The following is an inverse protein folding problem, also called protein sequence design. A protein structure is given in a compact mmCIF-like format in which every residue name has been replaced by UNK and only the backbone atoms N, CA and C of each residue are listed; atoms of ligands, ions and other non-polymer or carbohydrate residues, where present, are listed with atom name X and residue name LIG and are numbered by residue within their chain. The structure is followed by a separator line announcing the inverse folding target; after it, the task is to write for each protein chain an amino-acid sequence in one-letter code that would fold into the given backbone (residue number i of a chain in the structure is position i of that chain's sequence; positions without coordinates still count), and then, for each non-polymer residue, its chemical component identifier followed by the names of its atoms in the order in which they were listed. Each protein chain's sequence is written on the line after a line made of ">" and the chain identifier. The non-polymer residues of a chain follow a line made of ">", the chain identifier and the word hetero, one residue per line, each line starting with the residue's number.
data_IF_339524724192
#
_entry.id   IF_339524724192
#
_cell.length_a   1.000
_cell.length_b   1.000
_cell.length_c   1.000
_cell.angle_alpha   90.00
_cell.angle_beta   90.00
_cell.angle_gamma   90.00
#
_symmetry.space_group_name_H-M   'P 1'
#
loop_
_entity.id
_entity.type
_entity.pdbx_description
1 polymer ?
#
# COMPACT_ATOMS: atom_id res chain seq x y z
N UNK A 1 -0.10 26.47 6.67
CA UNK A 1 -0.74 26.31 5.46
C UNK A 1 -1.32 24.91 5.42
N UNK A 2 -2.17 24.77 4.64
CA UNK A 2 -3.16 23.19 4.89
C UNK A 2 -1.63 21.94 4.31
N UNK A 3 -1.72 20.58 4.61
CA UNK A 3 -1.14 19.69 4.34
C UNK A 3 -1.03 19.67 2.63
N UNK A 4 -0.20 18.95 2.17
CA UNK A 4 -0.02 18.55 0.76
C UNK A 4 0.33 17.26 0.50
N UNK A 5 -0.58 16.19 -0.19
CA UNK A 5 -0.21 15.40 -1.08
C UNK A 5 -0.18 15.35 -2.35
N UNK A 6 1.29 14.56 -2.37
CA UNK A 6 1.29 14.72 -4.06
C UNK A 6 0.80 13.04 -4.22
N UNK A 7 0.10 12.92 -5.50
CA UNK A 7 0.27 11.27 -5.32
C UNK A 7 0.91 10.91 -7.27
N UNK A 8 1.77 10.58 -7.38
CA UNK A 8 2.44 10.35 -8.95
C UNK A 8 1.53 8.74 -9.58
N UNK A 9 1.18 8.73 -10.31
CA UNK A 9 0.25 8.52 -11.48
C UNK A 9 -1.26 8.93 -11.57
N UNK A 10 -1.76 9.29 -12.45
CA UNK A 10 -2.96 9.13 -12.02
C UNK A 10 -4.10 8.22 -13.29
N UNK A 11 -3.67 7.12 -12.79
CA UNK A 11 -4.23 5.77 -12.83
C UNK A 11 -5.85 5.61 -12.25
N UNK A 12 -6.03 4.42 -12.27
CA UNK A 12 -7.52 4.47 -11.62
C UNK A 12 -7.34 4.59 -10.06
N UNK A 13 -6.24 4.09 -9.62
CA UNK A 13 -5.60 3.94 -7.80
C UNK A 13 -5.20 5.58 -7.57
N UNK A 14 -4.20 6.18 -8.73
CA UNK A 14 -3.71 7.26 -7.72
C UNK A 14 -5.28 8.49 -8.16
N UNK A 15 -5.83 8.25 -9.27
CA UNK A 15 -7.06 9.35 -9.32
C UNK A 15 -8.52 8.54 -7.91
N UNK A 16 -8.45 7.62 -7.56
CA UNK A 16 -8.99 7.35 -6.13
C UNK A 16 -8.31 7.68 -4.76
N UNK A 17 -7.12 7.87 -5.02
CA UNK A 17 -6.09 8.18 -3.94
C UNK A 17 -6.28 9.94 -3.55
N UNK A 18 -6.34 10.71 -4.52
CA UNK A 18 -6.91 11.86 -5.05
C UNK A 18 -8.32 12.18 -4.17
N UNK A 19 -9.35 11.34 -4.82
CA UNK A 19 -10.64 11.67 -4.22
C UNK A 19 -11.15 11.57 -2.62
N UNK A 20 -10.26 10.44 -2.37
CA UNK A 20 -10.67 10.48 -0.83
C UNK A 20 -9.82 11.07 0.13
N UNK A 21 -8.23 11.12 -0.65
CA UNK A 21 -7.97 12.93 0.62
C UNK A 21 -8.87 13.85 0.49
N UNK A 22 -9.42 14.27 -0.87
CA UNK A 22 -10.04 15.02 -0.91
C UNK A 22 -11.68 15.53 0.07
N UNK A 23 -11.90 13.95 -0.21
CA UNK A 23 -13.50 13.84 0.40
C UNK A 23 -13.42 13.71 1.75
N UNK A 24 -12.17 13.60 2.54
CA UNK A 24 -11.56 13.57 4.17
C UNK A 24 -11.52 14.77 4.48
N UNK A 25 -10.72 16.02 3.58
CA UNK A 25 -10.64 17.11 3.90
C UNK A 25 -9.15 17.08 4.35
N UNK A 26 -8.35 15.93 4.06
CA UNK A 26 -6.77 15.81 4.36
C UNK A 26 -5.33 16.99 4.10
N UNK A 27 -5.59 17.32 3.11
CA UNK A 27 -4.43 18.22 2.67
C UNK A 27 -5.48 18.26 1.28
N UNK A 28 -4.15 19.36 0.88
CA UNK A 28 -4.14 20.05 -0.99
C UNK A 28 -3.82 18.77 -1.72
N UNK A 29 -4.00 18.15 -2.82
CA UNK A 29 -3.43 17.24 -3.49
C UNK A 29 -3.10 17.67 -4.85
N UNK A 30 -1.73 17.27 -5.09
CA UNK A 30 -0.88 17.42 -6.52
C UNK A 30 -1.17 16.18 -7.32
N UNK A 31 -1.48 15.96 -8.16
CA UNK A 31 -2.02 14.93 -9.29
C UNK A 31 -1.10 14.32 -10.31
N UNK A 32 0.07 13.95 -10.15
CA UNK A 32 1.15 13.79 -11.65
C UNK A 32 1.04 12.61 -12.17
N UNK A 33 0.94 12.96 -13.67
CA UNK A 33 1.19 11.88 -14.59
C UNK A 33 1.84 12.24 -15.82
N UNK A 34 2.40 11.12 -16.22
CA UNK A 34 3.16 11.40 -17.87
C UNK A 34 2.36 11.96 -19.10
N UNK A 35 1.32 10.89 -18.58
CA UNK A 35 -0.05 11.54 -19.88
C UNK A 35 -0.51 12.78 -19.83
N UNK A 36 -0.34 13.42 -21.19
CA UNK A 36 -0.50 14.74 -21.45
C UNK A 36 -2.45 15.13 -21.44
N UNK A 37 -2.73 15.91 -20.50
CA UNK A 37 -3.73 16.24 -20.13
C UNK A 37 -4.77 15.13 -19.49
N UNK A 38 -4.00 14.29 -18.99
CA UNK A 38 -4.53 12.63 -17.99
C UNK A 38 -5.01 13.23 -16.54
N UNK A 39 -3.79 13.75 -15.98
CA UNK A 39 -3.97 14.86 -14.78
C UNK A 39 -4.65 15.89 -14.20
N UNK A 40 -4.87 16.44 -15.20
CA UNK A 40 -5.14 18.05 -15.23
C UNK A 40 -7.06 17.64 -15.41
N UNK A 41 -7.26 16.96 -16.61
CA UNK A 41 -8.47 16.56 -16.92
C UNK A 41 -9.50 15.81 -15.33
N UNK A 42 -8.28 14.93 -14.72
CA UNK A 42 -8.85 14.34 -13.60
C UNK A 42 -9.17 15.38 -12.37
N UNK A 43 -7.95 15.82 -12.45
CA UNK A 43 -8.05 17.07 -10.62
C UNK A 43 -9.37 18.18 -11.27
N UNK A 44 -9.72 19.08 -12.40
CA UNK A 44 -10.96 19.35 -12.75
C UNK A 44 -12.28 18.83 -12.22
N UNK A 45 -12.47 17.74 -12.79
CA UNK A 45 -13.39 16.70 -12.64
C UNK A 45 -13.87 16.73 -11.08
N UNK A 46 -12.63 16.09 -10.23
CA UNK A 46 -12.47 16.12 -8.98
C UNK A 46 -13.02 17.56 -8.13
N UNK A 47 -12.37 19.05 -8.76
CA UNK A 47 -12.46 19.96 -7.86
C UNK A 47 -14.05 20.60 -8.13
N UNK A 48 -15.00 20.32 -9.65
CA UNK A 48 -16.08 20.30 -9.78
C UNK A 48 -17.21 19.37 -8.85
N UNK A 49 -16.62 18.17 -8.60
CA UNK A 49 -17.47 17.39 -7.54
C UNK A 49 -17.14 17.83 -5.82
N UNK A 50 -16.53 18.94 -5.56
CA UNK A 50 -16.03 19.32 -4.33
C UNK A 50 -17.81 19.99 -3.92
N UNK A 51 -17.91 21.39 -4.47
CA UNK A 51 -19.40 21.61 -4.02
C UNK A 51 -20.80 20.56 -4.20
N UNK A 52 -20.71 19.85 -4.20
CA UNK A 52 -21.52 18.73 -4.35
C UNK A 52 -21.49 17.82 -2.80
N UNK A 53 -20.33 17.74 -2.96
CA UNK A 53 -19.35 16.60 -1.86
C UNK A 53 -19.21 17.20 -0.47
N UNK A 54 -18.83 18.16 -0.53
CA UNK A 54 -18.77 19.62 0.75
C UNK A 54 -17.47 19.44 1.36
N UNK A 55 -16.53 19.11 -0.10
CA UNK A 55 -14.77 19.36 0.42
C UNK A 55 -14.60 20.85 -0.34
N UNK A 56 -13.62 21.31 0.44
CA UNK A 56 -12.64 22.70 -0.14
C UNK A 56 -11.04 22.39 0.06
N UNK A 57 -10.99 21.72 -0.85
CA UNK A 57 -9.21 21.34 -0.81
C UNK A 57 -8.90 21.66 -2.54
N UNK A 58 -7.59 22.52 -2.65
CA UNK A 58 -7.04 22.35 -3.70
C UNK A 58 -6.55 21.13 -4.32
N UNK A 59 -6.49 21.03 -6.12
CA UNK A 59 -6.73 19.82 -6.92
C UNK A 59 -5.73 20.25 -7.69
N UNK A 60 -4.51 19.83 -7.77
CA UNK A 60 -3.80 20.41 -9.09
C UNK A 60 -3.43 19.26 -9.93
N UNK A 61 -3.61 19.04 -11.12
CA UNK A 61 -3.16 18.05 -11.97
C UNK A 61 -1.53 18.90 -13.14
N UNK A 62 -1.04 17.84 -12.99
CA UNK A 62 0.33 18.29 -13.53
C UNK A 62 0.87 17.32 -13.89
N UNK A 63 2.05 18.00 -15.48
CA UNK A 63 2.64 16.34 -16.39
C UNK A 63 4.06 16.53 -15.72
N UNK A 64 4.57 17.30 -15.05
CA UNK A 64 5.82 17.76 -13.93
C UNK A 64 6.01 17.97 -12.61
N UNK A 65 6.88 17.59 -12.03
CA UNK A 65 7.03 17.84 -10.80
C UNK A 65 7.04 19.32 -9.84
N UNK A 66 7.00 20.40 -10.82
CA UNK A 66 6.74 22.00 -10.09
C UNK A 66 6.06 22.12 -9.00
N UNK A 67 4.52 21.81 -9.06
CA UNK A 67 3.29 22.07 -8.08
C UNK A 67 3.94 21.08 -6.62
N UNK A 68 4.57 19.76 -6.63
CA UNK A 68 4.39 18.89 -5.77
C UNK A 68 5.59 19.39 -4.77
N UNK A 69 6.13 20.45 -4.81
CA UNK A 69 7.32 21.23 -4.04
C UNK A 69 6.90 21.12 -2.55
N UNK A 70 7.15 20.91 -1.33
CA UNK A 70 6.74 20.45 -0.41
C UNK A 70 5.71 19.86 0.18
N UNK A 71 5.60 18.75 -0.44
CA UNK A 71 4.77 17.86 0.05
C UNK A 71 4.83 17.37 1.04
N UNK A 72 4.38 16.95 2.05
CA UNK A 72 4.35 16.10 3.31
C UNK A 72 4.37 14.68 3.29
N UNK A 73 3.46 14.32 1.97
CA UNK A 73 3.38 13.11 1.54
C UNK A 73 3.48 12.74 -0.14
N UNK A 74 4.36 11.69 -0.47
CA UNK A 74 4.10 11.11 -1.73
C UNK A 74 3.69 9.95 -2.23
N UNK A 75 2.43 9.81 -2.40
CA UNK A 75 1.93 8.36 -2.72
C UNK A 75 2.39 7.80 -4.21
N UNK A 76 2.96 6.80 -4.24
CA UNK A 76 3.62 6.30 -5.55
C UNK A 76 2.80 5.28 -5.98
N UNK A 77 1.45 5.69 -7.14
CA UNK A 77 1.13 4.19 -7.92
C UNK A 77 1.41 4.34 -8.96
N UNK A 78 2.43 4.86 -10.15
CA UNK A 78 2.67 4.54 -10.99
C UNK A 78 3.22 3.73 -11.56
N UNK A 79 3.00 2.79 -12.49
CA UNK A 79 3.31 1.64 -12.52
C UNK A 79 2.30 0.11 -13.80
N UNK A 80 2.93 -0.22 -14.82
CA UNK A 80 2.31 -0.60 -15.31
C UNK A 80 1.38 -2.23 -14.79
N UNK A 81 0.81 -2.36 -15.01
CA UNK A 81 -0.23 -3.44 -14.57
C UNK A 81 0.43 -4.69 -15.83
N UNK A 82 0.87 -5.85 -15.11
CA UNK A 82 1.10 -7.25 -16.02
C UNK A 82 0.69 -7.65 -17.32
N UNK A 83 1.20 -7.38 -18.33
CA UNK A 83 0.88 -7.53 -19.75
C UNK A 83 0.56 -9.24 -20.30
N UNK A 84 -0.15 -9.89 -20.93
CA UNK A 84 0.10 -11.11 -21.61
C UNK A 84 1.17 -10.81 -22.00
N UNK A 85 2.03 -11.93 -22.34
CA UNK A 85 3.38 -12.52 -22.87
C UNK A 85 4.47 -11.61 -21.63
N UNK A 86 4.29 -10.64 -21.16
CA UNK A 86 5.54 -9.97 -20.14
C UNK A 86 6.12 -11.07 -18.57
N UNK A 87 6.93 -11.47 -18.65
CA UNK A 87 7.88 -12.17 -17.92
C UNK A 87 7.80 -11.38 -16.19
N UNK A 88 7.67 -12.25 -15.11
CA UNK A 88 7.82 -11.75 -14.01
C UNK A 88 8.78 -10.31 -13.69
N UNK A 89 10.38 -10.98 -14.35
CA UNK A 89 11.15 -9.87 -14.31
C UNK A 89 11.12 -8.79 -15.10
N UNK A 90 10.44 -8.76 -16.60
CA UNK A 90 10.13 -7.76 -17.46
C UNK A 90 9.45 -6.70 -16.93
N UNK A 91 8.32 -7.10 -16.09
CA UNK A 91 7.51 -6.13 -15.42
C UNK A 91 7.72 -5.72 -13.74
N UNK A 92 8.98 -6.04 -13.25
CA UNK A 92 9.75 -6.04 -12.20
C UNK A 92 10.75 -4.39 -12.39
N UNK A 93 11.43 -4.93 -13.81
CA UNK A 93 12.15 -3.95 -14.21
C UNK A 93 11.55 -2.97 -14.74
N UNK A 94 10.37 -3.15 -15.48
CA UNK A 94 10.08 -1.82 -16.11
C UNK A 94 8.97 -0.63 -15.14
N UNK A 95 8.61 -1.74 -13.71
CA UNK A 95 8.00 -0.83 -12.88
C UNK A 95 9.25 -0.34 -11.87
N UNK A 96 10.66 -0.89 -12.20
CA UNK A 96 11.66 -0.59 -11.18
C UNK A 96 12.25 1.21 -11.96
N UNK A 97 12.28 1.16 -13.32
CA UNK A 97 12.43 2.64 -13.63
C UNK A 97 11.16 3.54 -13.33
N UNK A 98 9.84 3.27 -13.17
CA UNK A 98 9.38 4.36 -13.15
C UNK A 98 8.94 4.64 -11.77
N UNK A 99 9.06 3.88 -10.57
CA UNK A 99 9.46 4.18 -8.84
C UNK A 99 11.31 4.82 -9.01
N UNK A 100 12.12 4.55 -9.75
CA UNK A 100 13.10 5.27 -9.89
C UNK A 100 13.09 6.52 -10.01
N UNK A 101 12.54 6.90 -11.16
CA UNK A 101 12.66 8.00 -11.75
C UNK A 101 11.21 8.98 -10.82
N UNK A 102 10.30 8.15 -10.42
CA UNK A 102 9.01 9.13 -9.51
C UNK A 102 9.87 9.67 -8.04
N UNK A 103 10.68 8.58 -7.31
CA UNK A 103 11.49 8.90 -6.50
C UNK A 103 12.60 9.79 -6.26
N UNK A 104 13.16 9.77 -7.34
CA UNK A 104 14.07 10.76 -7.54
C UNK A 104 13.52 12.29 -7.69
N UNK A 105 12.47 12.73 -9.05
CA UNK A 105 11.52 13.88 -8.64
C UNK A 105 11.27 14.00 -7.31
N UNK A 106 10.21 13.26 -6.31
CA UNK A 106 10.09 13.43 -4.90
C UNK A 106 11.10 13.85 -4.19
N UNK A 107 12.07 13.47 -4.08
CA UNK A 107 13.39 13.74 -3.32
C UNK A 107 13.54 15.37 -3.60
N UNK A 108 13.49 15.56 -5.32
CA UNK A 108 14.07 16.78 -5.55
C UNK A 108 13.19 18.15 -5.03
N UNK A 109 12.07 17.76 -5.00
CA UNK A 109 10.97 18.88 -4.66
C UNK A 109 10.52 18.80 -3.41
N UNK A 110 10.80 17.53 -2.57
CA UNK A 110 9.53 17.34 -1.66
C UNK A 110 10.51 16.40 -0.21
N UNK A 111 11.87 16.65 -0.32
CA UNK A 111 13.00 15.94 0.63
C UNK A 111 12.56 15.68 2.11
N UNK A 112 11.60 16.59 2.59
CA UNK A 112 11.14 15.96 3.89
C UNK A 112 10.10 15.17 3.88
N UNK A 113 9.13 14.71 2.32
CA UNK A 113 7.76 13.84 2.62
C UNK A 113 8.25 12.78 2.92
N UNK A 114 7.86 11.91 3.42
CA UNK A 114 6.98 10.90 3.61
C UNK A 114 6.37 9.90 2.29
N UNK A 115 7.24 8.66 2.35
CA UNK A 115 6.86 8.01 0.94
C UNK A 115 6.16 6.93 0.69
N UNK A 116 4.92 6.67 0.10
CA UNK A 116 4.31 5.60 0.51
C UNK A 116 4.07 4.92 -0.91
N UNK A 117 4.40 3.86 -0.93
CA UNK A 117 4.61 2.93 -1.87
C UNK A 117 3.31 1.81 -2.50
N UNK A 118 2.97 2.17 -3.77
CA UNK A 118 1.48 1.30 -4.11
C UNK A 118 1.71 0.56 -5.40
N UNK A 119 2.78 0.65 -6.10
CA UNK A 119 3.17 0.07 -6.97
C UNK A 119 3.34 -1.28 -6.85
N UNK A 120 3.63 -2.38 -7.91
CA UNK A 120 3.60 -3.83 -7.80
C UNK A 120 4.88 -4.04 -8.65
N UNK A 121 5.74 -5.09 -8.07
CA UNK A 121 5.70 -5.97 -7.26
C UNK A 121 6.17 -5.05 -5.85
N UNK A 122 5.18 -5.14 -4.86
CA UNK A 122 5.27 -3.34 -4.04
C UNK A 122 6.12 -3.71 -2.75
N UNK A 123 6.72 -4.44 -2.16
CA UNK A 123 8.05 -5.08 -1.96
C UNK A 123 9.32 -4.55 -2.29
N UNK A 124 9.31 -5.39 -3.54
CA UNK A 124 10.77 -4.55 -4.33
C UNK A 124 10.69 -3.39 -4.82
N UNK A 125 9.58 -2.47 -4.75
CA UNK A 125 9.45 -1.30 -5.30
C UNK A 125 9.86 -0.08 -3.90
N UNK A 126 9.42 -0.36 -2.70
CA UNK A 126 9.42 0.10 -1.64
C UNK A 126 11.01 0.05 -1.60
N UNK A 127 11.80 -1.19 -1.29
CA UNK A 127 13.61 -1.39 -1.17
C UNK A 127 13.95 -0.68 -2.64
N UNK A 128 13.40 -0.21 -3.81
CA UNK A 128 13.98 0.27 -5.04
C UNK A 128 13.69 1.88 -4.17
N UNK A 129 12.23 2.29 -4.12
CA UNK A 129 12.66 4.09 -3.61
C UNK A 129 13.15 4.41 -1.95
N UNK A 130 13.88 3.16 -1.30
CA UNK A 130 14.60 3.34 -0.24
C UNK A 130 15.82 4.22 -0.48
N UNK A 131 16.64 2.70 -1.61
CA UNK A 131 17.90 3.15 -2.43
C UNK A 131 18.21 4.36 -3.17
N UNK A 132 16.84 4.97 -3.98
CA UNK A 132 16.86 6.20 -4.88
C UNK A 132 16.47 7.32 -3.83
N UNK A 133 15.86 7.36 -2.88
CA UNK A 133 16.16 7.78 -1.73
C UNK A 133 16.55 8.55 -1.37
N UNK A 134 17.25 7.85 -0.54
CA UNK A 134 18.25 7.59 0.81
C UNK A 134 17.73 8.02 2.07
N UNK A 135 16.36 7.99 2.00
CA UNK A 135 15.84 8.23 3.79
C UNK A 135 15.76 7.73 4.34
N UNK A 136 15.65 8.10 5.49
CA UNK A 136 15.72 6.98 6.91
C UNK A 136 14.58 6.03 6.40
N UNK A 137 14.87 4.88 6.90
CA UNK A 137 13.70 4.19 6.18
C UNK A 137 12.50 4.08 7.26
N UNK A 138 12.08 4.58 7.84
CA UNK A 138 10.85 5.17 8.58
C UNK A 138 10.22 6.35 7.63
N UNK A 139 10.43 6.89 6.93
CA UNK A 139 10.25 7.23 5.94
C UNK A 139 9.70 7.18 3.99
N UNK A 140 9.68 5.78 4.55
CA UNK A 140 9.73 4.87 3.08
C UNK A 140 8.75 3.39 3.80
N UNK A 141 7.55 3.67 3.25
CA UNK A 141 5.85 2.53 3.88
C UNK A 141 5.87 1.85 2.51
N UNK A 142 5.51 0.36 2.33
CA UNK A 142 4.56 -0.30 1.61
C UNK A 142 3.46 -0.31 1.65
N UNK A 143 2.70 0.17 0.88
CA UNK A 143 0.96 -0.34 1.36
C UNK A 143 0.63 -1.66 0.76
N UNK A 144 0.90 -2.70 1.75
CA UNK A 144 0.80 -3.97 1.67
C UNK A 144 -0.35 -4.59 2.56
N UNK A 145 0.04 -5.20 3.84
CA UNK A 145 -1.05 -5.39 4.76
C UNK A 145 -2.22 -4.54 5.48
N UNK A 146 -2.63 -3.80 4.94
CA UNK A 146 -3.57 -3.19 5.49
C UNK A 146 -4.35 -3.23 3.95
N UNK A 147 -4.33 -3.36 3.14
CA UNK A 147 -5.25 -3.84 2.05
C UNK A 147 -5.52 -5.52 2.03
N UNK A 148 -4.38 -6.28 2.49
CA UNK A 148 -4.65 -7.81 2.63
C UNK A 148 -5.23 -7.90 3.95
N UNK A 149 -4.92 -7.16 4.74
CA UNK A 149 -5.85 -7.12 6.01
C UNK A 149 -7.54 -6.95 5.91
N UNK A 150 -7.72 -6.23 4.83
CA UNK A 150 -9.35 -5.36 4.70
C UNK A 150 -10.09 -6.26 3.94
N UNK A 151 -9.23 -7.01 2.95
CA UNK A 151 -9.44 -8.31 2.11
C UNK A 151 -10.32 -9.48 3.46
N UNK A 152 -9.16 -10.04 4.29
CA UNK A 152 -9.40 -11.01 5.46
C UNK A 152 -10.56 -10.51 6.10
N UNK A 153 -10.74 -9.62 6.57
CA UNK A 153 -11.94 -8.73 7.34
C UNK A 153 -13.14 -9.29 6.66
N UNK A 154 -12.86 -8.98 5.29
CA UNK A 154 -14.07 -8.75 4.40
C UNK A 154 -14.93 -10.14 4.29
N UNK A 155 -13.95 -10.87 3.43
CA UNK A 155 -14.10 -12.79 4.03
C UNK A 155 -14.58 -12.97 5.06
N UNK A 156 -14.29 -13.06 6.56
CA UNK A 156 -14.60 -13.30 7.71
C UNK A 156 -15.92 -12.41 7.94
N UNK A 157 -16.15 -11.29 7.75
CA UNK A 157 -17.72 -10.85 8.11
C UNK A 157 -18.74 -11.44 7.27
N UNK A 158 -18.49 -11.60 5.86
CA UNK A 158 -19.24 -12.39 4.39
C UNK A 158 -19.47 -13.72 5.09
N UNK A 159 -18.63 -14.27 5.65
CA UNK A 159 -18.93 -15.82 6.25
C UNK A 159 -19.69 -16.12 6.93
N UNK A 160 -19.81 -14.63 8.37
CA UNK A 160 -20.32 -15.32 9.43
C UNK A 160 -22.22 -13.77 9.22
N UNK A 161 -22.12 -13.26 8.41
CA UNK A 161 -23.34 -12.26 8.34
C UNK A 161 -23.31 -11.19 9.27
N UNK A 162 -21.90 -10.94 9.77
CA UNK A 162 -21.44 -9.17 10.77
C UNK A 162 -21.41 -8.51 10.30
N UNK A 163 -20.74 -7.17 10.76
CA UNK A 163 -20.92 -5.97 10.24
C UNK A 163 -18.98 -6.27 10.37
N UNK A 164 -18.62 -5.80 9.24
CA UNK A 164 -16.90 -5.87 9.10
C UNK A 164 -16.29 -5.14 10.14
N UNK A 165 -17.01 -3.49 10.66
CA UNK A 165 -16.76 -3.06 12.25
C UNK A 165 -16.37 -3.73 12.81
N UNK A 166 -17.11 -4.90 13.46
CA UNK A 166 -16.52 -5.94 14.22
C UNK A 166 -15.28 -6.92 13.98
N UNK A 167 -14.94 -6.89 13.00
CA UNK A 167 -14.21 -8.04 12.63
C UNK A 167 -12.63 -7.12 12.79
N UNK A 168 -12.16 -7.95 13.38
CA UNK A 168 -10.10 -7.89 13.62
C UNK A 168 -9.28 -8.97 12.80
N UNK A 169 -8.11 -8.21 11.86
CA UNK A 169 -7.62 -8.95 11.37
C UNK A 169 -6.37 -8.68 11.25
N UNK A 170 -5.17 -9.45 10.95
CA UNK A 170 -3.51 -9.14 10.65
C UNK A 170 -3.27 -9.83 9.94
N UNK A 171 -2.56 -9.02 8.66
CA UNK A 171 -2.08 -10.22 7.64
C UNK A 171 -0.66 -9.66 7.58
N UNK A 172 0.22 -10.75 7.46
CA UNK A 172 2.03 -10.29 7.30
C UNK A 172 2.35 -11.44 6.07
N UNK A 173 3.76 -10.46 5.73
CA UNK A 173 4.58 -10.62 4.99
C UNK A 173 4.62 -10.42 4.01
N UNK A 174 5.17 -10.49 2.76
CA UNK A 174 5.04 -10.20 1.42
C UNK A 174 3.98 -9.54 0.40
N UNK A 175 3.82 -8.67 0.03
CA UNK A 175 2.15 -8.39 -1.00
C UNK A 175 2.25 -9.56 -2.06
N UNK A 176 1.51 -10.53 -1.73
CA UNK A 176 1.39 -11.63 -2.95
C UNK A 176 0.75 -12.91 -2.33
N UNK A 177 0.78 -13.84 -3.05
CA UNK A 177 0.54 -15.46 -2.94
C UNK A 177 0.98 -15.90 -1.58
N UNK A 178 2.08 -15.66 -1.46
CA UNK A 178 3.02 -15.73 -0.02
C UNK A 178 2.27 -15.08 1.52
N UNK A 179 1.41 -14.50 1.35
CA UNK A 179 1.09 -13.80 2.69
C UNK A 179 0.75 -13.97 3.20
N UNK A 180 0.95 -14.03 5.04
CA UNK A 180 0.48 -15.10 5.88
C UNK A 180 -0.61 -14.35 7.22
N UNK A 181 -2.01 -14.57 6.31
CA UNK A 181 -2.82 -14.51 7.82
C UNK A 181 -2.71 -15.00 9.03
N UNK A 182 -2.81 -14.50 10.09
CA UNK A 182 -2.67 -14.51 11.05
C UNK A 182 -4.04 -14.74 12.18
N UNK A 183 -4.25 -16.62 11.70
CA UNK A 183 -5.58 -16.14 12.28
C UNK A 183 -6.20 -16.44 13.65
N UNK A 184 -4.87 -16.86 14.33
CA UNK A 184 -5.52 -16.59 16.23
C UNK A 184 -5.05 -15.54 16.58
N UNK A 185 -4.86 -14.85 15.74
CA UNK A 185 -5.24 -12.91 16.32
C UNK A 185 -6.23 -12.40 15.73
N UNK A 186 -7.05 -12.65 14.67
CA UNK A 186 -8.10 -12.52 14.04
C UNK A 186 -9.33 -12.86 14.86
N UNK A 187 -10.07 -12.10 15.03
CA UNK A 187 -11.81 -11.83 15.50
C UNK A 187 -12.79 -11.25 15.47
N UNK A 188 -13.87 -11.61 16.14
CA UNK A 188 -14.86 -10.49 15.62
C UNK A 188 -15.13 -9.99 17.17
N UNK A 189 -14.71 -8.70 17.31
CA UNK A 189 -15.72 -8.25 19.02
C UNK A 189 -14.97 -9.27 20.21
N UNK A 190 -13.68 -9.28 19.55
CA UNK A 190 -12.88 -10.46 21.25
C UNK A 190 -13.34 -11.93 20.57
N UNK A 191 -14.12 -12.15 20.20
CA UNK A 191 -14.09 -13.88 19.85
C UNK A 191 -13.37 -14.07 18.85
N UNK A 192 -12.19 -15.13 19.16
CA UNK A 192 -11.50 -16.09 18.13
C UNK A 192 -11.99 -16.18 17.36
N UNK A 193 -11.78 -16.66 15.94
CA UNK A 193 -12.14 -17.28 14.36
C UNK A 193 -12.16 -18.39 14.94
N UNK A 194 -11.10 -19.34 15.18
CA UNK A 194 -11.46 -20.66 16.34
C UNK A 194 -13.03 -21.34 16.71
N UNK A 195 -13.14 -19.96 17.52
CA UNK A 195 -15.20 -20.24 18.30
C UNK A 195 -15.81 -19.96 17.59
N UNK A 196 -15.58 -19.25 16.00
CA UNK A 196 -17.01 -19.32 15.43
C UNK A 196 -17.03 -19.78 14.04
N UNK A 197 -15.75 -20.24 13.59
CA UNK A 197 -15.71 -21.11 12.11
C UNK A 197 -15.08 -22.38 12.71
N UNK A 198 -14.89 -23.51 11.33
CA UNK A 198 -14.44 -24.83 11.78
C UNK A 198 -13.37 -24.37 10.78
N UNK A 199 -12.14 -25.24 11.00
CA UNK A 199 -10.76 -25.22 10.61
C UNK A 199 -10.96 -24.91 8.57
N UNK A 200 -11.63 -26.17 7.97
CA UNK A 200 -12.01 -26.13 6.53
C UNK A 200 -12.45 -24.46 6.27
N UNK A 201 -13.44 -23.75 6.98
CA UNK A 201 -13.77 -22.66 6.19
C UNK A 201 -12.85 -21.43 6.70
N UNK A 202 -12.33 -21.71 7.93
CA UNK A 202 -10.72 -20.38 7.44
C UNK A 202 -9.69 -20.75 6.77
N UNK A 203 -9.60 -22.47 6.01
CA UNK A 203 -8.73 -22.60 5.34
C UNK A 203 -9.27 -21.72 3.84
N UNK A 204 -10.52 -21.70 3.90
CA UNK A 204 -11.69 -21.39 2.26
C UNK A 204 -10.67 -19.49 2.65
N UNK A 205 -11.66 -19.43 3.47
CA UNK A 205 -11.16 -17.79 3.98
C UNK A 205 -9.40 -17.12 3.99
N UNK A 206 -8.59 -17.85 4.01
CA UNK A 206 -7.52 -17.59 4.24
C UNK A 206 -6.86 -17.95 2.34
N UNK A 207 -6.98 -18.76 2.12
CA UNK A 207 -6.91 -19.08 0.29
C UNK A 207 -8.09 -17.61 -0.43
N UNK A 208 -8.76 -17.65 -0.15
CA UNK A 208 -9.79 -16.54 -0.40
C UNK A 208 -9.41 -15.27 -0.65
N UNK A 209 -8.17 -15.07 0.51
CA UNK A 209 -7.37 -13.58 0.81
C UNK A 209 -6.17 -14.02 0.06
N UNK A 210 -5.52 -14.78 0.02
CA UNK A 210 -4.43 -14.58 -0.57
C UNK A 210 -4.63 -14.38 -2.59
N UNK A 211 -6.06 -14.71 -2.46
CA UNK A 211 -6.20 -14.80 -4.05
C UNK A 211 -6.66 -13.48 -4.71
N UNK A 212 -7.04 -12.81 -3.53
CA UNK A 212 -8.13 -11.55 -3.44
C UNK A 212 -7.91 -10.70 -4.58
N UNK A 213 -7.03 -10.53 -5.02
CA UNK A 213 -6.52 -9.72 -6.47
C UNK A 213 -6.97 -9.98 -7.34
N UNK A 214 -6.20 -11.62 -7.46
CA UNK A 214 -6.61 -12.43 -8.39
C UNK A 214 -8.14 -12.23 -8.97
N UNK A 215 -9.11 -12.76 -7.57
CA UNK A 215 -10.36 -12.32 -7.95
C UNK A 215 -11.05 -11.43 -8.53
N UNK A 216 -10.61 -10.59 -8.46
CA UNK A 216 -10.79 -8.84 -9.09
C UNK A 216 -10.36 -8.99 -10.45
N UNK A 217 -9.44 -9.62 -10.62
CA UNK A 217 -8.51 -9.31 -12.32
C UNK A 217 -9.74 -10.11 -12.54
N UNK A 218 -10.09 -11.37 -12.54
CA UNK A 218 -10.77 -12.75 -13.23
C UNK A 218 -11.78 -11.80 -13.28
N UNK A 219 -12.65 -10.99 -12.90
CA UNK A 219 -14.03 -10.82 -13.13
C UNK A 219 -14.04 -8.89 -13.84
N UNK A 220 -12.95 -8.84 -13.66
CA UNK A 220 -13.03 -7.07 -14.10
C UNK A 220 -12.41 -7.76 -15.63
N UNK A 221 -11.69 -8.44 -15.91
CA UNK A 221 -11.11 -9.13 -17.47
C UNK A 221 -9.90 -8.05 -17.57
N UNK A 222 -10.24 -6.64 -17.57
CA UNK A 222 -9.04 -5.83 -17.38
C UNK A 222 -8.96 -4.44 -16.31
N UNK A 223 -7.40 -4.19 -16.34
CA UNK A 223 -6.90 -3.57 -15.13
C UNK A 223 -6.91 -4.69 -14.00
N UNK A 224 -7.13 -3.49 -12.78
CA UNK A 224 -6.80 -4.58 -11.03
C UNK A 224 -7.69 -3.85 -10.45
N UNK A 225 -7.64 -4.08 -8.83
CA UNK A 225 -8.39 -3.69 -7.60
C UNK A 225 -7.69 -1.89 -8.05
N UNK A 226 -8.31 -1.12 -7.41
CA UNK A 226 -7.95 0.39 -7.32
C UNK A 226 -8.98 1.25 -6.29
N UNK A 227 -10.34 0.57 -6.11
CA UNK A 227 -11.29 0.76 -4.36
C UNK A 227 -10.19 0.88 -3.15
N UNK A 228 -10.30 -0.59 -3.26
CA UNK A 228 -9.28 -0.77 -1.83
C UNK A 228 -7.78 -0.40 -1.43
N UNK A 229 -6.79 -0.47 -2.50
CA UNK A 229 -5.76 -0.02 -2.68
C UNK A 229 -5.79 0.99 -2.63
N UNK A 230 -6.45 2.22 -2.93
CA UNK A 230 -6.51 3.62 -2.54
C UNK A 230 -7.16 3.81 -1.14
N UNK A 231 -8.26 3.32 -0.68
CA UNK A 231 -8.53 3.15 1.04
C UNK A 231 -7.64 2.65 1.73
N UNK A 232 -6.82 2.22 1.46
CA UNK A 232 -5.52 1.30 2.08
C UNK A 232 -4.37 2.91 2.42
N UNK A 233 -4.44 3.52 1.46
CA UNK A 233 -2.70 4.13 0.75
C UNK A 233 -3.40 5.17 1.67
N UNK A 234 -4.63 5.79 1.87
CA UNK A 234 -5.06 6.77 2.23
C UNK A 234 -5.63 6.85 3.69
N UNK A 235 -5.79 5.97 4.54
CA UNK A 235 -5.34 5.25 5.45
C UNK A 235 -4.32 5.47 6.38
N UNK A 236 -3.35 5.16 5.38
CA UNK A 236 -1.69 5.23 6.21
C UNK A 236 -1.32 6.70 6.27
N UNK A 237 -1.84 7.37 5.08
CA UNK A 237 -1.39 9.13 4.74
C UNK A 237 -2.55 9.62 6.15
N UNK A 238 -3.37 9.47 6.13
CA UNK A 238 -4.20 9.94 7.26
C UNK A 238 -3.53 9.73 8.56
N UNK A 239 -3.22 8.21 8.77
CA UNK A 239 -2.56 8.32 10.42
C UNK A 239 -1.74 8.87 10.26
N UNK A 240 -0.42 9.56 9.29
CA UNK A 240 0.88 10.36 9.41
C UNK A 240 0.32 11.66 9.41
N UNK A 241 -0.64 12.33 8.52
CA UNK A 241 -0.85 13.53 8.48
C UNK A 241 -1.27 14.04 10.13
N UNK A 242 -2.25 13.12 10.43
CA UNK A 242 -3.03 13.86 11.46
C UNK A 242 -2.41 13.14 12.73
N UNK A 243 -1.26 12.36 13.05
CA UNK A 243 -0.13 11.64 13.92
C UNK A 243 -1.00 10.66 14.80
N UNK A 244 -2.16 10.10 14.36
CA UNK A 244 -3.13 9.13 14.82
C UNK A 244 -2.49 7.65 15.43
N UNK A 245 -1.07 7.80 15.33
CA UNK A 245 -0.43 6.15 15.98
C UNK A 245 -1.28 5.24 15.57
N UNK A 246 -1.47 5.23 14.73
CA UNK A 246 -2.41 3.67 14.44
C UNK A 246 -1.31 2.48 14.29
N UNK A 247 -2.03 1.37 14.89
CA UNK A 247 -0.98 0.10 14.47
C UNK A 247 -1.66 -0.28 13.36
N UNK A 248 -0.42 -0.48 11.70
CA UNK A 248 -1.12 -1.35 11.01
C UNK A 248 0.17 -1.84 10.36
N UNK A 249 -0.35 -2.91 9.30
CA UNK A 249 0.47 -3.78 8.72
C UNK A 249 0.72 -3.55 7.46
N UNK A 250 2.01 -2.60 7.43
CA UNK A 250 2.48 -2.07 6.05
C UNK A 250 3.94 -2.89 6.08
N UNK A 251 4.29 -2.83 4.78
CA UNK A 251 6.03 -2.98 4.46
C UNK A 251 6.60 -2.29 5.24
N UNK A 252 7.56 -2.70 5.73
CA UNK A 252 8.90 -1.99 6.70
C UNK A 252 9.82 -2.52 6.04
N UNK A 253 11.21 -1.22 6.26
CA UNK A 253 12.47 -2.05 6.10
C UNK A 253 12.80 -2.96 7.38
N UNK A 254 13.21 -4.14 7.82
CA UNK A 254 13.51 -4.75 8.87
C UNK A 254 15.01 -4.71 9.04
N UNK A 255 15.25 -4.69 10.17
CA UNK A 255 17.06 -4.74 10.17
C UNK A 255 17.73 -6.18 11.51
N UNK A 256 16.34 -6.97 11.15
CA UNK A 256 15.85 -7.95 12.39
C UNK A 256 15.26 -8.44 13.22
N UNK A 257 14.22 -7.43 13.13
CA UNK A 257 12.62 -7.66 13.70
C UNK A 257 12.29 -9.29 12.40
N UNK A 258 11.61 -9.83 13.06
CA UNK A 258 11.38 -11.76 12.95
C UNK A 258 12.67 -11.94 12.71
N UNK A 259 13.88 -12.23 12.67
CA UNK A 259 14.78 -12.77 11.85
C UNK A 259 14.98 -12.09 10.73
N UNK A 260 14.42 -11.24 9.99
CA UNK A 260 15.01 -10.77 9.02
C UNK A 260 15.37 -9.40 8.69
N UNK A 261 16.17 -9.17 7.69
CA UNK A 261 17.42 -8.35 7.56
C UNK A 261 17.64 -7.87 6.02
N UNK A 262 17.61 -6.27 5.84
CA UNK A 262 17.48 -5.75 4.93
C UNK A 262 16.40 -5.78 3.96
N UNK A 263 15.58 -5.84 4.00
CA UNK A 263 14.18 -6.27 3.29
C UNK A 263 12.92 -5.58 3.56
N UNK A 264 12.31 -5.39 3.17
CA UNK A 264 11.00 -4.58 3.19
C UNK A 264 10.20 -5.95 3.05
N UNK A 265 9.18 -5.76 4.20
CA UNK A 265 8.08 -7.55 4.59
C UNK A 265 6.59 -6.53 5.47
N UNK A 266 5.42 -6.93 5.33
CA UNK A 266 4.82 -6.42 5.59
C UNK A 266 4.47 -7.18 7.01
N UNK A 267 4.73 -6.24 8.07
CA UNK A 267 4.30 -6.19 9.54
C UNK A 267 3.90 -5.27 10.35
N UNK A 268 3.25 -5.26 11.56
CA UNK A 268 2.69 -4.75 12.16
C UNK A 268 3.65 -3.60 12.43
N UNK A 269 2.87 -2.31 12.28
CA UNK A 269 4.08 -0.96 12.13
C UNK A 269 2.77 0.14 13.07
N UNK A 270 3.47 0.85 13.84
CA UNK A 270 2.84 2.05 14.44
C UNK A 270 3.44 3.60 13.28
N UNK A 271 2.16 3.86 12.69
CA UNK A 271 2.47 4.68 11.96
C UNK A 271 1.81 6.50 12.30
N UNK A 272 2.99 7.72 12.42
CA UNK A 272 2.30 8.61 13.04
C UNK A 272 3.30 9.31 12.41
N UNK A 273 3.09 10.62 12.42
CA UNK A 273 3.78 11.95 11.85
C UNK A 273 5.11 11.44 11.61
N UNK A 274 6.12 10.98 11.84
CA UNK A 274 7.18 10.90 11.32
C UNK A 274 7.57 9.45 10.96
N UNK A 275 6.33 9.18 10.01
CA UNK A 275 6.48 7.60 9.05
C UNK A 275 6.41 6.26 9.44
N UNK A 276 6.97 5.28 10.07
CA UNK A 276 6.83 3.99 10.58
C UNK A 276 7.84 4.60 12.14
N UNK A 277 7.19 4.67 13.47
CA UNK A 277 7.96 4.87 14.24
C UNK A 277 7.92 3.55 15.32
N UNK A 278 7.48 2.74 15.02
CA UNK A 278 7.43 0.87 15.56
C UNK A 278 7.63 0.13 15.38
N UNK A 279 7.67 -0.84 14.76
CA UNK A 279 7.57 -2.56 14.14
C UNK A 279 7.16 -2.91 15.69
N UNK A 280 6.01 -3.80 15.84
CA UNK A 280 5.42 -4.52 16.87
C UNK A 280 6.23 -5.98 16.31
N UNK A 281 7.16 -6.56 17.13
CA UNK A 281 7.25 -7.99 16.89
C UNK A 281 6.17 -9.21 17.65
N UNK A 282 5.47 -9.60 16.93
CA UNK A 282 4.74 -10.61 17.42
C UNK A 282 4.96 -11.86 17.79
N UNK A 283 4.77 -13.01 18.68
CA UNK A 283 5.57 -14.20 19.48
C UNK A 283 4.54 -15.03 18.30
N UNK A 284 5.03 -15.37 17.01
CA UNK A 284 4.05 -16.16 16.05
C UNK A 284 5.15 -17.57 16.28
N UNK A 285 3.92 -18.38 16.03
CA UNK A 285 3.94 -20.13 15.92
C UNK A 285 5.18 -20.18 14.70
N UNK A 286 5.54 -21.36 15.50
CA UNK A 286 6.57 -22.44 14.36
C UNK A 286 5.99 -22.32 12.66
N UNK A 287 5.08 -22.28 12.55
CA UNK A 287 3.93 -22.32 11.00
C UNK A 287 4.18 -20.94 10.88
N UNK A 288 3.80 -19.97 11.70
CA UNK A 288 3.80 -18.21 10.93
C UNK A 288 4.75 -18.23 11.04
N UNK A 289 6.08 -18.10 11.90
CA UNK A 289 7.35 -17.58 11.41
C UNK A 289 7.85 -17.99 9.93
N UNK A 290 7.97 -19.83 9.72
CA UNK A 290 8.21 -20.60 8.88
C UNK A 290 7.27 -20.01 7.15
N UNK A 291 6.08 -19.49 7.30
CA UNK A 291 5.44 -18.86 6.45
C UNK A 291 5.96 -17.54 6.27
N UNK A 292 6.54 -16.99 7.27
CA UNK A 292 6.63 -15.63 7.24
C UNK A 292 8.02 -15.27 6.37
N UNK A 293 8.90 -15.84 7.14
CA UNK A 293 10.64 -16.53 6.10
C UNK A 293 10.42 -17.12 4.86
N UNK A 294 9.73 -17.60 4.06
CA UNK A 294 9.11 -17.99 3.14
C UNK A 294 8.60 -16.96 2.74
N UNK A 295 8.06 -16.00 2.98
CA UNK A 295 7.53 -14.93 2.20
C UNK A 295 8.70 -13.93 1.70
N UNK A 296 9.61 -13.75 2.74
CA UNK A 296 10.66 -12.97 2.85
C UNK A 296 11.78 -13.82 1.65
N UNK A 297 11.65 -15.04 1.84
CA UNK A 297 12.38 -15.67 0.58
C UNK A 297 12.12 -14.81 -0.48
N UNK A 298 11.04 -15.07 -0.88
CA UNK A 298 10.46 -14.74 -1.95
C UNK A 298 10.41 -13.26 -2.56
N UNK A 299 10.47 -12.11 -1.28
CA UNK A 299 10.76 -10.68 -1.83
C UNK A 299 12.52 -11.00 -2.08
N UNK A 300 12.97 -11.48 -1.44
CA UNK A 300 14.56 -11.23 -1.61
C UNK A 300 15.17 -12.16 -2.87
N UNK A 301 14.28 -12.77 -3.53
CA UNK A 301 14.41 -12.99 -4.78
C UNK A 301 14.05 -12.03 -5.93
N UNK A 302 13.13 -11.32 -5.75
CA UNK A 302 13.25 -10.21 -6.42
C UNK A 302 14.13 -8.92 -6.42
N UNK A 303 14.52 -8.41 -5.21
CA UNK A 303 15.64 -7.43 -4.54
C UNK A 303 16.46 -7.95 -5.49
N UNK A 304 17.27 -9.19 -5.51
CA UNK A 304 18.42 -9.78 -6.07
C UNK A 304 18.43 -9.46 -7.71
N UNK A 305 17.54 -9.67 -8.06
CA UNK A 305 17.39 -9.18 -9.53
C UNK A 305 17.53 -8.12 -9.54
N UNK A 306 16.81 -6.94 -9.07
CA UNK A 306 17.23 -5.27 -9.06
C UNK A 306 18.49 -5.10 -8.76
N UNK A 307 18.85 -5.65 -7.97
CA UNK A 307 20.77 -5.46 -7.29
C UNK A 307 21.34 -5.88 -8.57
N UNK A 308 21.22 -7.07 -9.47
CA UNK A 308 22.14 -7.62 -10.26
C UNK A 308 22.03 -6.81 -11.45
N UNK A 309 20.65 -5.56 -11.70
CA UNK A 309 20.58 -5.18 -13.28
C UNK A 309 20.98 -3.52 -12.75
N UNK A 310 21.05 -3.43 -11.54
CA UNK A 310 21.18 -1.85 -11.07
C UNK A 310 23.04 -1.33 -11.49
#
# INVERSE_FOLDING_TARGET
>A
MRNKITVVGAGNVGANCALRVAEKGLADVVLVDVVEGVPQGKALDLLESGPVQGYDVTITGANDYTPTANSDIVIITAGFPRKPGMSRDDLLMANYEIVRSATEEAVKFSPNSILILVTNPLDAMAQAALWVSKFNKERVVGMAGVLDSARFRTFIAQELGVSVSNVTAVVLGGHGDTMVPVVRLSNVSGIPLTELMDQPTIGRIVDRTRNGGAEIVKHLKTGSAYYAPSAAAVEMAESILEDKKRVLPCAAYLEGEYGIHGLFVGVPCKLGARGIEKIYELKLTAEEQAGLQKSAAAVQELVDVLKSKR
#
